data_IF_380733552276
#
_entry.id   IF_380733552276
#
_cell.length_a   1.000
_cell.length_b   1.000
_cell.length_c   1.000
_cell.angle_alpha   90.00
_cell.angle_beta   90.00
_cell.angle_gamma   90.00
#
_symmetry.space_group_name_H-M   'P 1'
#
loop_
_entity.id
_entity.type
_entity.pdbx_description
1 polymer ?
#
# COMPACT_ATOMS: atom_id res chain seq x y z
N UNK A 1 -27.70 -47.41 51.69
CA UNK A 1 -28.85 -46.40 52.19
C UNK A 1 -28.33 -45.58 53.44
N UNK A 2 -28.29 -43.99 53.06
CA UNK A 2 -28.40 -43.27 54.33
C UNK A 2 -29.21 -42.05 54.17
N UNK A 3 -29.85 -41.25 54.86
CA UNK A 3 -31.01 -40.67 55.74
C UNK A 3 -30.49 -39.34 54.58
N UNK A 4 -31.43 -38.61 54.29
CA UNK A 4 -32.10 -37.64 54.20
C UNK A 4 -32.99 -37.03 55.71
N UNK A 5 -31.79 -35.89 55.71
CA UNK A 5 -32.92 -34.94 56.61
C UNK A 5 -32.41 -33.66 57.20
N UNK A 6 -32.47 -32.54 56.46
CA UNK A 6 -32.40 -31.13 57.42
C UNK A 6 -33.22 -30.33 57.37
N UNK A 7 -34.06 -29.81 58.62
CA UNK A 7 -35.21 -29.32 59.00
C UNK A 7 -35.51 -27.64 58.71
N UNK A 8 -36.72 -26.75 58.12
CA UNK A 8 -36.75 -26.00 57.96
C UNK A 8 -36.96 -24.78 59.76
N UNK A 9 -37.15 -23.38 59.07
CA UNK A 9 -37.23 -22.48 59.94
C UNK A 9 -36.47 -21.44 60.78
N UNK A 10 -36.22 -19.98 60.31
CA UNK A 10 -36.94 -18.88 61.37
C UNK A 10 -36.64 -17.66 60.92
N UNK A 11 -37.46 -16.58 60.65
CA UNK A 11 -37.89 -15.37 60.65
C UNK A 11 -36.73 -14.11 60.89
N UNK A 12 -36.61 -13.22 60.45
CA UNK A 12 -36.53 -12.06 60.48
C UNK A 12 -37.12 -11.19 59.80
N UNK A 13 -38.38 -10.48 59.98
CA UNK A 13 -38.55 -9.73 60.64
C UNK A 13 -38.40 -8.36 60.17
N UNK A 14 -39.02 -7.64 58.65
CA UNK A 14 -38.71 -5.96 58.65
C UNK A 14 -39.32 -5.57 58.02
N UNK A 15 -40.97 -5.33 57.94
CA UNK A 15 -41.37 -4.09 58.80
C UNK A 15 -41.84 -3.50 57.26
N UNK A 16 -43.61 -2.69 57.50
CA UNK A 16 -44.21 -1.92 57.02
C UNK A 16 -44.63 -2.06 55.69
N UNK A 17 -46.17 -2.36 55.33
CA UNK A 17 -46.55 -1.52 53.72
C UNK A 17 -47.04 -0.16 54.27
N UNK A 18 -46.56 0.39 53.06
CA UNK A 18 -46.60 1.82 52.71
C UNK A 18 -46.55 1.89 50.92
N UNK A 19 -47.84 1.74 50.77
CA UNK A 19 -49.06 1.99 49.29
C UNK A 19 -47.87 3.34 48.50
N UNK A 20 -47.89 2.06 47.06
CA UNK A 20 -48.37 2.71 46.23
C UNK A 20 -47.44 3.75 45.79
N UNK A 21 -46.94 3.57 44.60
CA UNK A 21 -46.61 4.56 43.15
C UNK A 21 -46.57 3.31 42.09
N UNK A 22 -47.34 3.30 41.29
CA UNK A 22 -46.73 2.83 39.56
C UNK A 22 -46.38 3.45 39.07
N UNK A 23 -45.28 2.87 38.19
CA UNK A 23 -44.41 3.18 37.88
C UNK A 23 -44.62 1.83 36.43
N UNK A 24 -44.85 2.52 35.70
CA UNK A 24 -44.93 1.93 34.10
C UNK A 24 -43.92 0.97 33.78
N UNK A 25 -43.72 -0.21 33.90
CA UNK A 25 -42.57 -0.70 33.11
C UNK A 25 -42.94 -1.83 31.53
N UNK A 26 -42.79 -0.43 30.82
CA UNK A 26 -42.73 -0.93 29.39
C UNK A 26 -41.06 -1.11 29.21
N UNK A 27 -40.79 -2.28 29.12
CA UNK A 27 -39.42 -2.99 29.40
C UNK A 27 -39.98 -4.05 28.37
N UNK A 28 -39.63 -3.50 26.67
CA UNK A 28 -40.05 -4.96 25.69
C UNK A 28 -39.03 -4.17 24.78
N UNK A 29 -37.82 -5.01 23.99
CA UNK A 29 -37.46 -4.46 22.87
C UNK A 29 -36.50 -3.60 22.52
N UNK A 30 -35.46 -3.45 22.98
CA UNK A 30 -34.56 -3.08 22.11
C UNK A 30 -32.94 -4.06 22.61
N UNK A 31 -33.25 -5.46 22.23
CA UNK A 31 -31.75 -6.32 22.04
C UNK A 31 -31.12 -6.53 20.80
N UNK A 32 -31.11 -5.31 19.83
CA UNK A 32 -30.42 -5.92 18.57
C UNK A 32 -29.51 -5.58 18.17
N UNK A 33 -28.33 -4.67 18.83
CA UNK A 33 -26.93 -4.11 18.66
C UNK A 33 -25.88 -4.33 19.11
N UNK A 34 -26.25 -5.53 19.76
CA UNK A 34 -24.83 -5.82 20.72
C UNK A 34 -23.66 -6.79 19.94
N UNK A 35 -24.27 -7.29 18.75
CA UNK A 35 -23.36 -8.45 18.31
C UNK A 35 -22.44 -8.15 17.24
N UNK A 36 -22.79 -6.59 16.51
CA UNK A 36 -22.41 -5.89 15.66
C UNK A 36 -21.03 -5.60 16.10
N UNK A 37 -21.01 -5.15 17.13
CA UNK A 37 -19.87 -4.08 17.73
C UNK A 37 -18.56 -4.79 18.40
N UNK A 38 -19.27 -6.37 18.64
CA UNK A 38 -17.65 -6.88 19.06
C UNK A 38 -17.03 -7.91 17.82
N UNK A 39 -17.67 -7.86 16.77
CA UNK A 39 -17.45 -8.96 15.46
C UNK A 39 -16.21 -7.80 14.88
N UNK A 40 -16.78 -6.06 14.68
CA UNK A 40 -15.52 -5.05 14.14
C UNK A 40 -14.39 -4.98 15.26
N UNK A 41 -14.43 -4.99 16.31
CA UNK A 41 -13.41 -4.80 17.49
C UNK A 41 -12.87 -6.46 17.20
N UNK A 42 -12.92 -7.67 17.14
CA UNK A 42 -12.76 -8.54 17.06
C UNK A 42 -11.69 -8.45 15.57
N UNK A 43 -12.06 -8.21 14.48
CA UNK A 43 -11.61 -7.92 13.36
C UNK A 43 -10.31 -6.37 13.67
N UNK A 44 -10.55 -5.61 14.32
CA UNK A 44 -9.61 -4.74 14.07
C UNK A 44 -8.53 -5.35 15.00
N UNK A 45 -8.70 -6.04 16.05
CA UNK A 45 -7.55 -6.42 16.78
C UNK A 45 -6.35 -7.32 16.31
N UNK A 46 -7.32 -8.24 14.84
CA UNK A 46 -6.61 -9.26 14.33
C UNK A 46 -5.94 -8.69 13.55
N UNK A 47 -6.12 -7.35 12.48
CA UNK A 47 -5.60 -6.88 11.73
C UNK A 47 -4.28 -5.93 12.18
N UNK A 48 -4.48 -5.60 13.34
CA UNK A 48 -3.41 -4.82 14.73
C UNK A 48 -2.28 -5.76 14.78
N UNK A 49 -2.78 -6.76 15.06
CA UNK A 49 -1.56 -8.10 15.76
C UNK A 49 -0.85 -8.42 14.05
N UNK A 50 -1.72 -8.51 12.99
CA UNK A 50 -1.46 -8.56 12.12
C UNK A 50 -0.29 -7.97 11.12
N UNK A 51 -0.84 -6.43 11.92
CA UNK A 51 0.50 -5.33 11.43
C UNK A 51 1.69 -5.17 12.03
N UNK A 52 1.54 -5.62 13.26
CA UNK A 52 2.82 -5.70 14.10
C UNK A 52 3.65 -6.74 14.31
N UNK A 53 3.17 -8.05 13.47
CA UNK A 53 3.87 -8.98 13.24
C UNK A 53 4.55 -8.76 11.92
N UNK A 54 4.67 -7.41 10.89
CA UNK A 54 5.43 -7.29 9.84
C UNK A 54 4.08 -8.25 8.61
N UNK A 55 2.86 -8.69 9.18
CA UNK A 55 2.56 -9.56 7.55
C UNK A 55 0.80 -7.89 7.37
N UNK A 56 1.65 -7.18 6.62
CA UNK A 56 1.15 -6.28 6.05
C UNK A 56 -0.47 -6.91 5.07
N UNK A 57 -0.07 -8.16 4.79
CA UNK A 57 -1.52 -8.03 3.21
C UNK A 57 -2.53 -8.36 3.98
N UNK A 58 -2.18 -9.32 5.20
CA UNK A 58 -3.28 -10.30 6.08
C UNK A 58 -3.98 -8.76 6.52
N UNK A 59 -2.86 -7.66 7.49
CA UNK A 59 -3.24 -6.77 7.92
C UNK A 59 -4.53 -5.73 7.32
N UNK A 60 -3.88 -5.54 6.09
CA UNK A 60 -4.60 -4.50 5.04
C UNK A 60 -5.80 -5.12 4.58
N UNK A 61 -6.39 -7.07 4.68
CA UNK A 61 -7.47 -7.05 4.64
C UNK A 61 -8.14 -7.48 5.54
N UNK A 62 -7.82 -7.37 6.55
CA UNK A 62 -8.56 -6.95 7.83
C UNK A 62 -9.07 -5.68 8.24
N UNK A 63 -8.58 -4.99 8.23
CA UNK A 63 -8.48 -3.32 8.48
C UNK A 63 -9.49 -2.92 7.17
N UNK A 64 -9.29 -3.00 6.47
CA UNK A 64 -10.67 -2.53 5.01
C UNK A 64 -11.53 -3.25 5.45
N UNK A 65 -11.56 -4.65 6.00
CA UNK A 65 -13.11 -5.11 6.65
C UNK A 65 -13.78 -4.17 7.96
N UNK A 66 -12.68 -4.20 8.63
CA UNK A 66 -13.11 -2.65 9.47
C UNK A 66 -13.97 -1.50 9.37
N UNK A 67 -12.92 -1.19 8.10
CA UNK A 67 -13.35 0.09 7.49
C UNK A 67 -14.61 0.58 6.33
N UNK A 68 -14.93 -1.08 6.22
CA UNK A 68 -16.25 -0.82 5.32
C UNK A 68 -17.48 -0.97 6.24
N UNK A 69 -16.81 -1.15 7.48
CA UNK A 69 -18.17 -1.92 8.47
C UNK A 69 -18.38 -0.75 9.36
N UNK A 70 -17.42 0.41 9.67
CA UNK A 70 -17.05 1.27 10.49
C UNK A 70 -15.91 2.50 9.92
N UNK A 71 -16.42 3.49 9.32
CA UNK A 71 -16.08 4.50 8.36
C UNK A 71 -15.45 5.76 8.71
N UNK A 72 -15.91 5.61 9.97
CA UNK A 72 -15.19 6.74 11.06
C UNK A 72 -14.11 5.96 12.13
N UNK A 73 -13.89 4.79 11.84
CA UNK A 73 -12.73 4.46 12.99
C UNK A 73 -11.66 4.85 12.84
N UNK A 74 -11.36 5.75 13.72
CA UNK A 74 -10.01 6.47 13.85
C UNK A 74 -8.65 5.73 13.08
N UNK A 75 -8.55 5.04 14.53
CA UNK A 75 -7.39 3.80 14.58
C UNK A 75 -7.12 3.40 13.15
N UNK A 76 -8.35 2.57 12.53
CA UNK A 76 -8.16 1.77 11.17
C UNK A 76 -7.76 2.88 10.12
N UNK A 77 -7.98 4.10 10.11
CA UNK A 77 -7.80 4.90 8.84
C UNK A 77 -6.10 4.85 9.18
N UNK A 78 -6.03 5.60 10.83
CA UNK A 78 -4.31 5.44 10.98
C UNK A 78 -3.39 4.52 10.03
N UNK A 79 -3.54 3.05 10.78
CA UNK A 79 -2.91 1.99 10.16
C UNK A 79 -3.52 1.94 8.98
N UNK A 80 -3.99 1.86 7.94
CA UNK A 80 -5.00 1.81 6.78
C UNK A 80 -3.86 2.94 5.64
N UNK A 81 -3.49 4.25 6.07
CA UNK A 81 -2.43 5.20 5.71
C UNK A 81 -1.19 4.66 5.80
N UNK A 82 -0.87 4.35 6.87
CA UNK A 82 0.47 3.78 7.12
C UNK A 82 1.00 2.61 6.16
N UNK A 83 -0.15 1.42 6.38
CA UNK A 83 0.17 0.30 5.13
C UNK A 83 -0.22 0.88 4.10
N UNK A 84 -1.12 1.68 3.74
CA UNK A 84 -1.12 2.27 2.10
C UNK A 84 0.56 2.73 1.65
N UNK A 85 1.53 3.32 2.60
CA UNK A 85 2.15 4.37 2.31
C UNK A 85 3.30 2.74 1.78
N UNK A 86 3.36 1.98 3.33
CA UNK A 86 4.50 0.68 2.48
C UNK A 86 3.99 -0.31 1.51
N UNK A 87 2.27 -0.28 1.30
CA UNK A 87 1.36 -0.76 0.04
C UNK A 87 1.13 -0.16 -0.89
N UNK A 88 2.03 1.05 -0.76
CA UNK A 88 1.71 1.83 -2.39
C UNK A 88 2.00 0.84 -3.60
N UNK A 89 1.74 0.78 -4.61
CA UNK A 89 2.19 -0.07 -5.74
C UNK A 89 3.43 0.53 -6.14
N UNK A 90 4.28 0.79 -5.44
CA UNK A 90 5.70 1.11 -5.60
C UNK A 90 6.53 -0.75 -5.80
N UNK A 91 5.75 -1.71 -5.56
CA UNK A 91 6.82 -2.88 -5.82
C UNK A 91 6.26 -3.90 -7.03
N UNK A 92 5.50 -2.52 -8.35
CA UNK A 92 5.95 -2.63 -9.19
C UNK A 92 7.23 -2.20 -9.54
N UNK A 93 8.25 -2.52 -9.70
CA UNK A 93 9.63 -2.44 -9.85
C UNK A 93 9.06 -0.94 -10.84
N UNK A 94 9.99 -0.02 -10.86
CA UNK A 94 10.19 0.76 -11.78
C UNK A 94 10.03 0.48 -12.86
N UNK A 95 11.11 -0.66 -13.02
CA UNK A 95 11.35 -1.56 -14.19
C UNK A 95 10.01 -2.32 -14.39
N UNK A 96 9.34 -2.73 -13.90
CA UNK A 96 7.81 -2.62 -14.64
C UNK A 96 7.15 -2.09 -14.89
N UNK A 97 7.04 -0.81 -14.16
CA UNK A 97 6.12 -0.20 -14.45
C UNK A 97 6.57 0.63 -16.16
N UNK A 98 8.45 0.96 -16.30
CA UNK A 98 8.54 1.12 -17.46
C UNK A 98 8.46 0.24 -18.58
N UNK A 99 8.46 -1.09 -17.90
CA UNK A 99 8.05 -2.24 -19.07
C UNK A 99 6.93 -2.23 -19.66
N UNK A 100 5.84 -1.92 -19.42
CA UNK A 100 4.30 -1.64 -19.82
C UNK A 100 4.38 -0.55 -20.91
N UNK A 101 5.01 0.57 -20.35
CA UNK A 101 5.30 1.48 -21.80
C UNK A 101 5.60 1.12 -23.21
N UNK A 102 5.56 0.86 -24.41
CA UNK A 102 5.68 1.02 -25.21
C UNK A 102 5.50 1.94 -26.13
N UNK A 103 7.18 2.35 -26.39
CA UNK A 103 7.47 3.25 -27.49
C UNK A 103 7.13 3.33 -28.83
N UNK A 104 6.68 3.85 -29.96
CA UNK A 104 6.16 3.28 -31.33
C UNK A 104 7.34 3.71 -32.26
N UNK A 105 7.96 4.64 -32.15
CA UNK A 105 8.95 4.81 -32.62
C UNK A 105 10.13 6.17 -32.02
N UNK A 106 11.54 5.54 -31.84
CA UNK A 106 12.18 6.20 -31.25
C UNK A 106 13.43 6.36 -31.82
N UNK A 107 14.02 7.97 -32.29
CA UNK A 107 15.07 8.32 -33.29
C UNK A 107 15.78 9.30 -32.95
N UNK A 108 16.98 9.17 -32.76
CA UNK A 108 17.92 10.22 -32.01
C UNK A 108 19.23 10.17 -33.62
N UNK A 109 19.79 11.23 -33.74
CA UNK A 109 20.76 11.44 -34.33
C UNK A 109 21.85 12.60 -34.24
N UNK A 110 22.80 12.06 -33.97
CA UNK A 110 23.70 13.01 -33.14
C UNK A 110 23.64 13.69 -32.61
N UNK A 111 22.60 13.16 -30.93
CA UNK A 111 22.65 13.79 -29.67
C UNK A 111 23.24 12.88 -28.57
N UNK A 112 23.47 14.61 -27.55
CA UNK A 112 23.80 14.07 -26.86
C UNK A 112 23.01 13.09 -25.59
N UNK A 113 23.69 12.20 -24.74
CA UNK A 113 22.98 11.17 -24.08
C UNK A 113 21.84 11.94 -23.12
N UNK A 114 22.38 13.16 -22.36
CA UNK A 114 21.74 14.14 -21.90
C UNK A 114 20.06 14.62 -22.62
N UNK A 115 20.47 14.93 -24.08
CA UNK A 115 19.24 15.67 -24.92
C UNK A 115 18.47 14.10 -25.37
N UNK A 116 19.09 13.12 -25.16
CA UNK A 116 18.28 11.50 -25.54
C UNK A 116 17.31 11.22 -23.96
N UNK A 117 17.84 11.60 -22.98
CA UNK A 117 16.90 11.09 -21.91
C UNK A 117 16.29 12.30 -21.64
N UNK A 118 15.83 13.38 -22.61
CA UNK A 118 14.72 14.38 -22.12
C UNK A 118 14.21 14.11 -23.29
N UNK A 119 14.55 13.69 -24.00
CA UNK A 119 13.83 13.16 -25.54
C UNK A 119 12.79 12.16 -25.15
N UNK A 120 13.77 10.67 -24.12
CA UNK A 120 12.95 9.83 -24.00
C UNK A 120 11.86 9.99 -22.82
N UNK A 121 11.95 10.63 -21.93
CA UNK A 121 11.00 11.66 -20.85
C UNK A 121 9.65 11.80 -21.76
N UNK A 122 9.93 12.85 -22.60
CA UNK A 122 9.06 13.57 -23.41
C UNK A 122 8.15 12.23 -23.93
N UNK A 123 9.22 11.40 -24.82
CA UNK A 123 8.61 10.15 -25.64
C UNK A 123 7.67 9.18 -24.70
N UNK A 124 7.74 8.46 -23.55
CA UNK A 124 7.31 7.69 -22.37
C UNK A 124 6.45 8.84 -22.43
N UNK A 125 5.69 10.37 -21.87
CA UNK A 125 4.49 11.05 -21.55
C UNK A 125 4.01 10.94 -22.42
N UNK A 126 4.38 10.91 -23.78
CA UNK A 126 3.38 10.73 -24.53
C UNK A 126 2.45 9.44 -25.04
N UNK A 127 3.03 8.83 -24.85
CA UNK A 127 3.12 7.02 -25.05
C UNK A 127 2.40 6.21 -23.40
N UNK A 128 2.30 7.76 -22.79
CA UNK A 128 1.81 6.96 -21.34
C UNK A 128 0.81 7.73 -20.85
N UNK A 129 0.38 8.97 -21.51
CA UNK A 129 -0.56 9.90 -21.56
C UNK A 129 -1.02 10.33 -20.41
N UNK A 130 0.49 10.65 -19.86
CA UNK A 130 0.84 11.16 -18.79
C UNK A 130 1.63 10.46 -17.78
N UNK A 131 0.85 9.49 -17.38
CA UNK A 131 1.09 8.37 -16.16
C UNK A 131 2.20 8.40 -15.87
N UNK A 132 3.28 8.17 -17.07
CA UNK A 132 4.90 7.89 -17.10
C UNK A 132 6.00 8.74 -17.32
N UNK A 133 6.45 9.01 -16.25
CA UNK A 133 7.50 9.82 -17.10
C UNK A 133 8.85 9.36 -16.11
N UNK A 134 9.77 8.78 -16.76
CA UNK A 134 10.98 8.44 -16.00
C UNK A 134 11.92 9.09 -15.35
N UNK A 135 12.32 8.53 -14.37
CA UNK A 135 13.72 9.37 -13.72
C UNK A 135 14.76 9.10 -13.82
N UNK A 136 15.52 9.87 -14.87
CA UNK A 136 16.76 8.83 -15.27
C UNK A 136 17.63 10.12 -14.59
N UNK A 137 18.79 9.43 -13.89
CA UNK A 137 20.22 10.10 -13.37
C UNK A 137 21.21 9.90 -14.02
N UNK A 138 21.95 10.75 -14.82
CA UNK A 138 23.34 10.34 -14.98
C UNK A 138 24.34 10.73 -13.80
N UNK A 139 25.07 9.74 -13.43
CA UNK A 139 26.13 9.85 -12.64
C UNK A 139 27.35 9.95 -12.46
N UNK A 140 27.87 9.85 -13.87
CA UNK A 140 29.21 10.48 -14.56
C UNK A 140 28.48 11.57 -15.29
N UNK A 141 29.09 12.79 -15.27
CA UNK A 141 29.30 14.07 -16.04
C UNK A 141 29.48 13.46 -17.93
N UNK A 142 30.87 12.88 -17.63
CA UNK A 142 31.67 12.08 -18.77
C UNK A 142 30.73 11.52 -19.66
N UNK A 143 29.61 10.91 -19.35
CA UNK A 143 28.29 10.07 -20.10
C UNK A 143 27.93 11.04 -20.73
N UNK A 144 27.06 12.48 -19.96
CA UNK A 144 26.24 13.16 -20.30
C UNK A 144 26.61 13.88 -21.64
N UNK A 145 27.70 14.03 -21.62
CA UNK A 145 28.30 14.76 -23.50
C UNK A 145 28.44 13.85 -24.57
N UNK A 146 28.40 12.04 -23.93
CA UNK A 146 28.69 11.54 -25.44
C UNK A 146 27.09 11.47 -25.84
N UNK A 147 28.00 11.51 -27.22
CA UNK A 147 26.94 11.93 -28.70
C UNK A 147 26.56 10.12 -29.32
N UNK A 148 25.42 9.69 -29.40
CA UNK A 148 24.65 9.12 -30.16
C UNK A 148 23.64 8.92 -31.06
N UNK A 149 23.56 7.45 -31.83
CA UNK A 149 22.55 7.76 -32.68
C UNK A 149 21.78 6.54 -32.40
N UNK A 150 20.39 5.88 -32.62
CA UNK A 150 19.67 5.17 -32.75
C UNK A 150 18.26 5.98 -33.60
N UNK A 151 17.82 4.41 -33.76
CA UNK A 151 16.16 4.00 -34.48
C UNK A 151 16.00 2.57 -33.92
N UNK A 152 14.88 2.54 -33.57
CA UNK A 152 14.23 1.64 -33.09
C UNK A 152 12.74 1.95 -32.67
N UNK A 153 11.91 0.83 -32.98
CA UNK A 153 10.10 0.54 -32.89
C UNK A 153 10.25 -0.14 -32.11
N UNK A 154 8.58 0.30 -32.06
CA UNK A 154 7.85 -0.46 -31.29
C UNK A 154 8.64 -2.02 -30.14
N UNK A 155 9.41 -1.01 -28.79
CA UNK A 155 10.09 -1.17 -28.16
C UNK A 155 9.19 -1.19 -26.62
N UNK A 156 9.47 -1.92 -25.07
CA UNK A 156 9.55 -1.31 -24.24
C UNK A 156 10.44 -0.16 -24.13
N UNK A 157 10.11 0.89 -22.76
CA UNK A 157 10.75 1.93 -22.24
C UNK A 157 12.09 1.65 -21.68
N UNK A 158 11.93 -0.07 -20.97
CA UNK A 158 12.96 -0.86 -20.37
C UNK A 158 13.96 -0.84 -21.06
N UNK A 159 13.85 -1.35 -22.70
CA UNK A 159 14.67 -1.86 -23.45
C UNK A 159 15.22 -0.65 -24.02
N UNK A 160 14.74 0.70 -24.79
CA UNK A 160 15.25 1.52 -25.21
C UNK A 160 16.28 2.47 -24.08
N UNK A 161 15.76 2.04 -22.43
CA UNK A 161 16.64 2.93 -21.51
C UNK A 161 18.29 1.86 -21.54
N UNK A 162 18.23 0.40 -21.90
CA UNK A 162 19.33 -0.33 -22.01
C UNK A 162 19.87 -0.06 -23.38
N UNK A 163 19.42 0.24 -23.93
CA UNK A 163 20.29 0.61 -25.76
C UNK A 163 20.71 1.74 -25.43
N UNK A 164 20.38 2.56 -25.53
CA UNK A 164 20.73 4.22 -24.89
C UNK A 164 22.39 4.08 -23.58
N UNK A 165 22.35 3.28 -22.63
CA UNK A 165 23.33 2.91 -21.74
C UNK A 165 24.29 2.23 -22.41
N UNK A 166 23.97 1.06 -23.09
CA UNK A 166 25.03 0.14 -24.02
C UNK A 166 26.00 1.36 -25.24
N UNK A 167 25.04 2.00 -26.01
CA UNK A 167 25.90 2.89 -26.87
C UNK A 167 27.11 3.78 -25.99
N UNK A 168 26.82 4.54 -25.15
CA UNK A 168 27.12 5.21 -23.95
C UNK A 168 28.89 4.56 -23.63
N UNK A 169 28.37 3.11 -23.40
CA UNK A 169 29.15 2.45 -22.48
C UNK A 169 28.92 2.56 -20.76
N UNK A 170 27.63 3.26 -20.66
CA UNK A 170 26.97 2.82 -19.38
C UNK A 170 26.54 1.88 -18.66
N UNK A 171 26.76 1.52 -17.56
CA UNK A 171 25.93 0.56 -16.86
C UNK A 171 24.25 1.14 -16.13
N UNK A 172 23.43 0.33 -16.46
CA UNK A 172 21.95 0.38 -16.07
C UNK A 172 21.53 0.10 -14.48
N UNK A 173 21.29 0.85 -13.56
CA UNK A 173 20.63 0.52 -11.89
C UNK A 173 19.42 1.11 -11.89
N UNK A 174 18.71 -0.12 -11.90
CA UNK A 174 17.44 0.54 -11.59
C UNK A 174 16.60 0.50 -9.98
N UNK A 175 16.85 1.55 -9.21
CA UNK A 175 16.40 1.89 -7.73
C UNK A 175 14.67 2.21 -8.19
N UNK A 176 14.74 2.12 -6.85
CA UNK A 176 13.33 2.20 -6.17
C UNK A 176 12.39 3.48 -7.09
N UNK A 177 12.96 4.41 -6.85
CA UNK A 177 12.65 5.83 -7.52
C UNK A 177 13.08 6.56 -8.95
N UNK A 178 14.15 5.55 -9.49
CA UNK A 178 15.34 6.22 -10.38
C UNK A 178 16.02 4.99 -11.11
N UNK A 179 16.30 5.29 -12.63
CA UNK A 179 16.95 4.68 -13.16
C UNK A 179 18.45 5.24 -13.27
N UNK A 180 19.15 4.90 -12.74
CA UNK A 180 20.83 5.23 -12.30
C UNK A 180 21.86 4.85 -13.69
N UNK A 181 22.42 5.90 -14.74
CA UNK A 181 23.68 5.72 -15.82
C UNK A 181 24.58 5.83 -15.07
N UNK A 182 25.51 4.76 -14.43
CA UNK A 182 26.94 5.00 -14.40
C UNK A 182 28.09 4.40 -15.23
N UNK A 183 29.35 5.00 -14.90
CA UNK A 183 30.34 4.14 -15.90
C UNK A 183 30.80 3.24 -16.17
N UNK A 184 30.82 2.41 -16.95
CA UNK A 184 31.04 0.71 -17.06
C UNK A 184 32.50 0.80 -16.41
N UNK A 185 32.70 1.69 -16.42
CA UNK A 185 34.72 1.80 -16.01
C UNK A 185 34.71 1.81 -14.57
N UNK A 186 33.54 2.59 -13.83
CA UNK A 186 33.81 2.69 -12.35
C UNK A 186 33.25 1.81 -11.59
N UNK A 187 32.56 0.51 -12.19
CA UNK A 187 31.99 -0.45 -11.37
C UNK A 187 33.10 -1.82 -10.88
N UNK A 188 34.47 -1.23 -11.00
CA UNK A 188 35.01 -2.68 -11.38
C UNK A 188 36.16 -2.18 -10.36
N UNK A 189 36.13 -1.39 -9.39
CA UNK A 189 36.93 -1.04 -8.32
C UNK A 189 36.84 -1.28 -6.31
#
# INVERSE_FOLDING_TARGET
MRKFSFPPTMKALIQRVGVRLAVIAVMTLCSGAVVASDDVNQIFQMGRAAYYKGDMETAYQLLTQVEARNPKHFETRALLAQIRTHRQPGNASVKASYQSVVLTKIEFSDVTLEEAVEGLRALSKTASDGKIIPNIIIKDQSLATKTLSLNLRNLPLTDAIQYLAGIVGANTTYDKHAVIFSSAATAGN
#
